data_IF_644232712302
#
_entry.id   IF_644232712302
#
_cell.length_a   1.000
_cell.length_b   1.000
_cell.length_c   1.000
_cell.angle_alpha   90.00
_cell.angle_beta   90.00
_cell.angle_gamma   90.00
#
_symmetry.space_group_name_H-M   'P 1'
#
loop_
_entity.id
_entity.type
_entity.pdbx_description
1 polymer ?
#
# COMPACT_ATOMS: atom_id res chain seq x y z
N UNK A 1 -10.06 2.22 -13.43
CA UNK A 1 -8.14 2.50 -13.39
C UNK A 1 -8.05 2.42 -11.63
N UNK A 2 -6.56 1.79 -11.66
CA UNK A 2 -6.27 2.13 -10.40
C UNK A 2 -4.73 2.65 -10.55
N UNK A 3 -4.17 3.54 -9.87
CA UNK A 3 -2.75 4.35 -9.49
C UNK A 3 -1.99 3.99 -8.31
N UNK A 4 -0.81 3.55 -7.97
CA UNK A 4 -0.11 3.46 -6.55
C UNK A 4 0.86 4.27 -7.21
N UNK A 5 0.96 5.22 -5.87
CA UNK A 5 1.99 6.40 -5.69
C UNK A 5 2.75 6.00 -3.87
N UNK A 6 3.92 5.90 -4.05
CA UNK A 6 4.72 6.18 -3.24
C UNK A 6 5.01 7.36 -2.26
N UNK A 7 4.81 7.87 -1.32
CA UNK A 7 4.92 8.64 -1.08
C UNK A 7 6.22 9.14 -0.08
N UNK A 8 6.73 10.29 -0.37
CA UNK A 8 8.11 10.80 0.07
C UNK A 8 8.22 12.49 0.28
N UNK A 9 8.95 12.77 1.34
CA UNK A 9 9.45 13.83 2.30
C UNK A 9 9.05 13.87 3.44
N UNK A 10 9.88 14.32 3.91
CA UNK A 10 9.65 14.38 5.97
C UNK A 10 8.87 15.35 6.51
N UNK A 11 8.55 16.40 5.94
CA UNK A 11 7.67 17.33 6.16
C UNK A 11 6.05 17.15 5.36
N UNK A 12 4.74 16.79 6.14
CA UNK A 12 4.11 16.96 5.96
C UNK A 12 3.26 17.91 4.40
N UNK A 13 3.66 18.98 4.57
CA UNK A 13 3.73 19.94 3.31
C UNK A 13 4.14 20.02 2.24
N UNK A 14 5.62 19.42 2.51
CA UNK A 14 6.70 19.33 1.47
C UNK A 14 6.90 18.04 0.29
N UNK A 15 5.59 16.81 0.92
CA UNK A 15 5.69 15.78 0.86
C UNK A 15 4.95 15.74 -0.67
N UNK A 16 5.51 14.62 -1.52
CA UNK A 16 5.54 14.59 -3.12
C UNK A 16 4.97 13.28 -2.91
N UNK A 17 4.17 12.66 -3.99
CA UNK A 17 4.01 11.17 -5.00
C UNK A 17 5.04 10.85 -6.12
N UNK A 18 5.25 9.98 -5.88
CA UNK A 18 6.26 9.01 -7.32
C UNK A 18 5.08 8.08 -7.84
N UNK A 19 4.15 8.23 -8.75
CA UNK A 19 3.33 7.15 -9.62
C UNK A 19 4.57 6.39 -9.54
N UNK A 20 4.24 4.97 -9.11
CA UNK A 20 5.07 3.31 -9.51
C UNK A 20 3.57 2.34 -10.03
N UNK A 21 4.60 1.57 -10.38
CA UNK A 21 3.54 0.33 -10.97
C UNK A 21 2.58 -0.26 -9.82
N UNK A 22 1.15 -0.30 -10.13
CA UNK A 22 0.52 -0.63 -9.53
C UNK A 22 0.45 -2.61 -9.02
N UNK A 23 1.48 -2.58 -8.61
CA UNK A 23 1.68 -4.34 -8.64
C UNK A 23 2.48 -4.51 -7.05
N UNK A 24 2.14 -5.50 -6.42
CA UNK A 24 2.61 -5.96 -4.90
C UNK A 24 3.82 -5.31 -4.68
N UNK A 25 4.78 -6.54 -5.70
CA UNK A 25 6.29 -5.58 -5.54
C UNK A 25 7.06 -4.21 -5.04
N UNK A 26 5.34 -3.26 -6.02
CA UNK A 26 5.55 -1.92 -5.97
C UNK A 26 5.76 -1.49 -3.93
N UNK A 27 4.80 -2.26 -3.60
CA UNK A 27 4.78 -1.94 -1.95
C UNK A 27 6.14 -1.72 -1.07
N UNK A 28 6.08 -1.09 -0.28
CA UNK A 28 7.77 -1.13 0.71
C UNK A 28 7.29 -0.82 2.24
N UNK A 29 7.93 -1.46 2.88
CA UNK A 29 7.62 -1.50 4.22
C UNK A 29 8.29 -0.77 5.12
N UNK A 30 8.92 0.47 4.67
CA UNK A 30 9.63 1.55 5.15
C UNK A 30 8.49 2.61 4.88
N UNK A 31 7.82 3.20 4.32
CA UNK A 31 7.03 4.21 3.77
C UNK A 31 5.85 4.25 3.82
N UNK A 32 4.85 5.04 3.43
CA UNK A 32 3.10 5.46 3.20
C UNK A 32 3.34 5.16 1.35
N UNK A 33 2.33 4.61 1.33
CA UNK A 33 1.66 4.36 0.11
C UNK A 33 0.31 5.02 -0.38
N UNK A 34 -0.34 5.69 -1.25
CA UNK A 34 -1.95 5.57 -1.75
C UNK A 34 -1.96 4.93 -2.79
N UNK A 35 -3.27 4.35 -2.72
CA UNK A 35 -3.81 3.70 -4.02
C UNK A 35 -4.56 4.05 -4.48
N UNK A 36 -4.57 4.95 -5.37
CA UNK A 36 -6.04 5.50 -5.32
C UNK A 36 -7.22 4.56 -7.13
N UNK A 37 -7.71 4.21 -6.47
CA UNK A 37 -9.25 4.09 -7.87
C UNK A 37 -9.68 5.04 -8.20
N UNK A 38 -9.76 5.48 -9.29
CA UNK A 38 -9.90 6.84 -10.17
C UNK A 38 -11.44 6.69 -9.71
N UNK A 39 -12.21 5.32 -10.96
CA UNK A 39 -13.11 5.01 -11.09
C UNK A 39 -14.31 5.46 -9.82
N UNK A 40 -13.97 4.36 -8.72
CA UNK A 40 -14.30 4.43 -7.24
C UNK A 40 -14.25 5.97 -6.35
N UNK A 41 -13.65 7.05 -7.04
CA UNK A 41 -13.08 8.14 -6.04
C UNK A 41 -12.25 7.60 -4.28
N UNK A 42 -11.78 6.39 -4.59
CA UNK A 42 -11.15 6.25 -3.23
C UNK A 42 -10.04 6.04 -3.18
N UNK A 43 -9.23 5.64 -1.93
CA UNK A 43 -7.96 6.37 -1.78
C UNK A 43 -7.78 4.81 -0.78
N UNK A 44 -6.72 4.46 -0.34
CA UNK A 44 -6.32 3.42 0.45
C UNK A 44 -4.66 3.76 0.28
N UNK A 45 -5.11 4.60 2.10
CA UNK A 45 -3.52 4.81 2.37
C UNK A 45 -3.09 3.91 3.46
N UNK A 46 -1.94 3.32 2.79
CA UNK A 46 -1.43 2.13 3.32
C UNK A 46 0.27 2.39 4.20
N UNK A 47 -0.03 2.39 5.19
CA UNK A 47 1.38 2.57 6.18
C UNK A 47 2.40 0.67 6.12
N UNK A 48 3.12 1.05 5.63
CA UNK A 48 4.67 0.34 5.52
C UNK A 48 4.77 -0.17 7.41
N UNK A 49 4.78 -1.09 7.94
CA UNK A 49 5.15 -1.73 9.66
C UNK A 49 6.72 -1.79 9.87
N UNK A 50 7.16 -0.44 9.18
CA UNK A 50 8.25 0.10 9.77
C UNK A 50 8.63 1.66 8.95
N UNK A 51 7.15 2.36 8.54
CA UNK A 51 7.26 3.34 7.97
C UNK A 51 6.98 4.72 9.58
N UNK A 52 7.94 5.29 9.81
CA UNK A 52 7.87 6.38 10.83
C UNK A 52 7.05 7.19 11.02
N UNK A 53 6.62 7.66 12.50
CA UNK A 53 5.52 8.76 12.05
C UNK A 53 5.27 9.59 11.38
N UNK A 54 6.13 10.07 11.14
CA UNK A 54 6.28 11.45 10.55
C UNK A 54 5.99 11.10 8.65
N UNK A 55 6.23 9.91 8.47
CA UNK A 55 5.99 9.79 7.35
C UNK A 55 4.52 9.06 6.89
N UNK A 56 3.85 8.99 8.47
CA UNK A 56 2.73 8.42 8.23
C UNK A 56 1.87 9.85 7.60
N UNK A 57 2.51 11.17 8.05
CA UNK A 57 1.83 12.05 8.37
C UNK A 57 2.10 12.76 7.44
N UNK A 58 2.78 12.53 6.89
CA UNK A 58 3.30 12.83 5.12
C UNK A 58 2.40 12.32 3.97
N UNK A 59 1.86 10.73 4.59
CA UNK A 59 0.86 10.35 3.85
C UNK A 59 -0.60 11.08 4.19
N UNK A 60 -0.88 10.42 5.21
CA UNK A 60 -2.51 11.59 5.36
C UNK A 60 -2.09 13.02 4.91
N UNK A 61 -1.49 13.37 5.28
CA UNK A 61 -1.18 15.14 4.39
C UNK A 61 -1.55 14.99 2.82
N UNK A 62 -0.99 13.87 2.28
CA UNK A 62 -0.82 13.78 0.64
C UNK A 62 -2.33 13.28 -0.12
N UNK A 63 -3.33 12.07 0.98
CA UNK A 63 -4.26 11.70 0.72
C UNK A 63 -5.53 12.75 0.89
N UNK A 64 -5.23 13.60 2.04
CA UNK A 64 -6.21 14.84 2.07
C UNK A 64 -6.10 15.64 1.06
N UNK A 65 -4.98 16.08 0.71
CA UNK A 65 -4.84 16.94 -0.12
C UNK A 65 -5.18 16.83 -1.70
N UNK A 66 -5.49 15.17 -1.77
CA UNK A 66 -6.03 14.79 -3.48
C UNK A 66 -7.08 14.63 -3.14
N UNK A 67 -7.75 14.67 -2.12
CA UNK A 67 -9.26 14.30 -1.87
C UNK A 67 -9.85 15.81 -1.77
N UNK A 68 -9.00 17.00 -1.31
CA UNK A 68 -9.80 18.43 -1.48
C UNK A 68 -9.52 18.94 -2.52
N UNK A 69 -8.43 18.44 -3.10
CA UNK A 69 -8.03 19.37 -4.90
C UNK A 69 -8.82 18.35 -5.89
N UNK A 70 -8.90 17.04 -5.68
CA UNK A 70 -9.00 16.16 -6.90
C UNK A 70 -8.70 16.65 -8.09
N UNK A 71 -7.35 16.23 -8.31
CA UNK A 71 -6.65 16.55 -9.73
C UNK A 71 -7.12 16.22 -10.57
N UNK A 72 -6.90 16.62 -11.81
CA UNK A 72 -6.95 15.83 -12.85
C UNK A 72 -6.05 15.17 -13.49
N UNK A 73 -4.87 15.42 -13.59
CA UNK A 73 -3.44 14.79 -13.58
C UNK A 73 -3.86 13.24 -12.99
N UNK A 74 -4.10 13.18 -11.43
CA UNK A 74 -4.88 11.71 -11.32
C UNK A 74 -6.10 10.95 -11.50
N UNK A 75 -6.51 11.91 -12.58
CA UNK A 75 -7.63 11.04 -13.09
C UNK A 75 -8.69 11.34 -12.20
N UNK A 76 -8.78 12.37 -11.44
CA UNK A 76 -9.66 12.93 -10.53
C UNK A 76 -10.52 14.13 -11.32
N UNK A 77 -12.10 14.58 -10.64
CA UNK A 77 -12.48 15.64 -11.75
C UNK A 77 -13.23 16.10 -10.34
N UNK A 78 -13.26 17.75 -9.91
CA UNK A 78 -13.73 18.12 -8.78
C UNK A 78 -15.37 18.10 -8.66
N UNK A 79 -16.23 17.24 -9.19
CA UNK A 79 -17.45 16.71 -8.35
C UNK A 79 -16.85 15.08 -8.31
N UNK A 80 -15.66 14.66 -8.01
CA UNK A 80 -15.38 13.11 -7.24
C UNK A 80 -15.42 13.14 -5.83
N UNK A 81 -16.02 12.94 -4.75
CA UNK A 81 -16.29 12.60 -3.63
C UNK A 81 -15.51 11.54 -3.35
N UNK A 82 -13.67 11.84 -3.05
CA UNK A 82 -13.24 10.76 -2.95
C UNK A 82 -13.44 10.30 -1.10
N UNK A 83 -13.05 9.05 -0.92
CA UNK A 83 -13.29 8.59 0.33
C UNK A 83 -11.88 7.72 0.67
N UNK A 84 -11.08 7.76 1.83
CA UNK A 84 -10.03 7.77 2.21
C UNK A 84 -10.14 6.36 3.52
N UNK A 85 -9.82 5.44 3.11
CA UNK A 85 -9.80 4.24 4.06
C UNK A 85 -7.56 4.25 4.56
N UNK A 86 -8.04 4.37 5.75
CA UNK A 86 -6.11 4.65 6.28
C UNK A 86 -5.96 2.92 6.68
N UNK A 87 -5.07 2.19 6.41
CA UNK A 87 -4.48 0.92 6.83
C UNK A 87 -2.79 0.50 7.49
N UNK A 88 -2.49 -0.63 8.20
CA UNK A 88 -1.14 -0.56 8.66
C UNK A 88 -0.93 -1.80 7.30
N UNK A 89 0.39 -2.17 7.30
CA UNK A 89 0.64 -3.43 6.53
C UNK A 89 0.69 -4.69 6.92
N UNK A 90 -0.31 -5.83 6.58
CA UNK A 90 -0.92 -7.01 7.35
C UNK A 90 -2.25 -6.69 7.40
N UNK A 91 -3.04 -5.49 7.70
CA UNK A 91 -4.47 -5.28 7.70
C UNK A 91 -5.12 -4.53 6.70
N UNK A 92 -4.78 -4.89 5.64
CA UNK A 92 -5.20 -4.43 4.21
C UNK A 92 -6.55 -4.97 4.23
N UNK A 93 -7.90 -4.07 3.98
CA UNK A 93 -8.93 -4.90 3.13
C UNK A 93 -9.12 -5.36 2.20
N UNK A 94 -9.94 -6.01 1.61
CA UNK A 94 -9.55 -7.12 0.40
C UNK A 94 -9.81 -6.20 -0.81
N UNK A 95 -10.52 -5.05 -0.94
CA UNK A 95 -10.48 -4.24 -1.75
C UNK A 95 -9.23 -3.69 -2.22
N UNK A 96 -8.32 -3.69 -1.42
CA UNK A 96 -6.80 -3.08 -1.46
C UNK A 96 -6.29 -3.86 -2.75
N UNK A 97 -6.51 -5.09 -2.32
CA UNK A 97 -6.12 -6.40 -3.27
C UNK A 97 -6.21 -6.32 -4.77
N UNK A 98 -7.77 -6.04 -4.79
CA UNK A 98 -8.07 -5.38 -6.57
C UNK A 98 -6.99 -4.91 -7.07
N UNK A 99 -6.61 -3.78 -6.65
CA UNK A 99 -5.78 -2.84 -7.32
C UNK A 99 -4.22 -3.53 -7.76
N UNK A 100 -3.82 -4.19 -6.87
CA UNK A 100 -2.39 -4.66 -7.05
C UNK A 100 -1.78 -5.79 -7.83
N UNK A 101 -3.47 -6.58 -8.05
CA UNK A 101 -3.48 -7.98 -9.06
C UNK A 101 -3.64 -8.84 -7.84
N UNK A 102 -4.39 -10.05 -7.87
CA UNK A 102 -4.81 -10.93 -7.25
C UNK A 102 -3.72 -11.34 -6.05
N UNK A 103 -4.01 -11.68 -4.53
CA UNK A 103 -3.06 -12.42 -3.83
C UNK A 103 -2.36 -13.54 -4.32
N UNK A 104 -1.10 -13.12 -4.81
CA UNK A 104 -0.27 -14.31 -4.16
C UNK A 104 0.68 -14.19 -2.80
N UNK A 105 -0.07 -14.33 -1.71
CA UNK A 105 0.51 -14.20 -0.71
C UNK A 105 1.22 -14.68 -0.07
N UNK A 106 2.46 -15.23 -1.28
CA UNK A 106 3.90 -15.55 -1.04
C UNK A 106 4.88 -14.69 -1.78
N UNK A 107 4.21 -14.09 -2.55
CA UNK A 107 5.52 -12.64 -3.11
C UNK A 107 5.92 -11.77 -2.31
N UNK A 108 5.57 -11.62 -1.01
CA UNK A 108 5.73 -10.79 -0.20
C UNK A 108 6.98 -11.46 0.93
N UNK A 109 8.22 -11.00 0.86
CA UNK A 109 9.38 -10.96 2.09
C UNK A 109 8.90 -10.77 3.29
N UNK A 110 7.74 -10.78 3.67
CA UNK A 110 6.80 -10.14 5.00
C UNK A 110 8.24 -10.58 5.85
N UNK A 111 8.87 -9.15 6.41
CA UNK A 111 9.64 -9.09 7.81
C UNK A 111 8.79 -9.77 8.93
N UNK A 112 7.78 -9.94 8.73
CA UNK A 112 6.85 -10.57 9.93
C UNK A 112 8.30 -11.90 10.26
N UNK A 113 8.88 -11.95 10.91
CA UNK A 113 9.49 -13.27 11.39
C UNK A 113 8.21 -13.78 12.56
N UNK A 114 7.31 -14.87 11.83
CA UNK A 114 6.64 -15.43 12.84
C UNK A 114 6.83 -16.86 12.55
N UNK A 115 8.13 -17.63 13.22
CA UNK A 115 7.99 -18.59 13.27
C UNK A 115 7.41 -19.78 12.44
N UNK A 116 8.32 -20.28 11.85
CA UNK A 116 8.43 -21.61 10.78
C UNK A 116 7.85 -22.16 11.59
N UNK A 117 6.57 -23.14 10.87
CA UNK A 117 5.85 -24.07 10.96
C UNK A 117 6.81 -25.25 10.76
N UNK A 118 7.27 -26.13 12.03
CA UNK A 118 8.44 -27.12 11.90
C UNK A 118 7.22 -28.64 11.43
N UNK A 119 6.30 -28.22 9.97
CA UNK A 119 6.90 -29.75 9.52
C UNK A 119 6.54 -29.48 7.97
N UNK A 120 8.15 -30.33 8.01
CA UNK A 120 8.11 -31.35 6.78
C UNK A 120 9.86 -31.95 6.52
N UNK A 121 10.13 -32.62 7.55
CA UNK A 121 11.73 -33.13 7.34
C UNK A 121 10.92 -34.88 7.05
N UNK A 122 10.40 -34.41 6.11
CA UNK A 122 10.20 -36.70 5.57
C UNK A 122 11.42 -37.10 5.24
N UNK A 123 11.90 -38.04 5.91
CA UNK A 123 13.27 -38.87 6.34
C UNK A 123 13.85 -39.00 4.77
N UNK A 124 14.89 -38.91 4.86
CA UNK A 124 15.91 -39.69 3.68
C UNK A 124 16.66 -40.50 4.45
N UNK A 125 15.59 -41.62 5.00
CA UNK A 125 16.25 -42.85 5.75
C UNK A 125 14.75 -44.39 5.19
N UNK A 126 13.30 -43.61 4.19
CA UNK A 126 12.81 -44.88 4.34
C UNK A 126 13.21 -45.50 2.69
N UNK A 127 14.36 -45.24 2.57
CA UNK A 127 14.72 -46.55 1.35
C UNK A 127 16.01 -46.92 1.64
N UNK A 128 16.43 -47.54 2.74
CA UNK A 128 17.43 -48.70 3.03
C UNK A 128 16.56 -49.96 3.56
#
# INVERSE_FOLDING_TARGET
DWRLYCVRGEVPNEGNLLEVACHCSSLRSRTSMIVLNINKALIYLWHGCKAQSHTKDVGRTAANKIKEQCPLEAGLHSSSKVTIHECDEGSEPLGFWDALGRRDRKAYDCMLQGRVPEFDTFSLLDWS
#
